data_IF_433682685532
#
_entry.id   IF_433682685532
#
_cell.length_a   1.000
_cell.length_b   1.000
_cell.length_c   1.000
_cell.angle_alpha   90.00
_cell.angle_beta   90.00
_cell.angle_gamma   90.00
#
_symmetry.space_group_name_H-M   'P 1'
#
loop_
_entity.id
_entity.type
_entity.pdbx_description
1 polymer ?
#
# COMPACT_ATOMS: atom_id res chain seq x y z
N UNK A 1 -27.28 15.49 15.15
CA UNK A 1 -26.62 14.80 14.80
C UNK A 1 -25.42 14.94 13.98
N UNK A 2 -25.77 15.33 12.84
CA UNK A 2 -24.48 15.91 11.92
C UNK A 2 -23.15 16.66 12.45
N UNK A 3 -23.54 17.66 13.09
CA UNK A 3 -22.72 18.35 13.55
C UNK A 3 -21.71 17.39 14.32
N UNK A 4 -22.01 16.28 15.66
CA UNK A 4 -21.65 15.85 16.49
C UNK A 4 -20.81 14.91 15.86
N UNK A 5 -21.27 14.30 14.46
CA UNK A 5 -20.53 13.08 13.98
C UNK A 5 -19.33 13.70 12.98
N UNK A 6 -19.51 15.17 12.73
CA UNK A 6 -18.81 15.44 12.14
C UNK A 6 -17.36 16.18 13.04
N UNK A 7 -17.31 17.13 13.98
CA UNK A 7 -16.83 16.98 15.10
C UNK A 7 -16.03 16.20 15.64
N UNK A 8 -16.48 14.52 16.10
CA UNK A 8 -16.15 13.54 16.40
C UNK A 8 -15.20 12.77 14.93
N UNK A 9 -15.44 12.57 14.23
CA UNK A 9 -14.77 12.51 12.88
C UNK A 9 -13.54 13.31 12.89
N UNK A 10 -13.91 15.11 13.09
CA UNK A 10 -12.41 15.92 13.02
C UNK A 10 -11.41 16.11 14.44
N UNK A 11 -11.97 15.10 15.35
CA UNK A 11 -11.10 14.59 16.38
C UNK A 11 -10.58 13.54 16.71
N UNK A 12 -11.27 12.72 15.77
CA UNK A 12 -11.04 11.36 15.73
C UNK A 12 -9.48 11.54 14.65
N UNK A 13 -9.34 12.05 13.54
CA UNK A 13 -8.07 12.36 12.29
C UNK A 13 -7.31 13.09 13.08
N UNK A 14 -7.32 14.08 13.83
CA UNK A 14 -6.95 14.69 15.11
C UNK A 14 -6.11 13.89 16.18
N UNK A 15 -6.74 13.51 16.45
CA UNK A 15 -6.00 12.34 17.89
C UNK A 15 -5.39 10.94 16.80
N UNK A 16 -5.57 10.59 16.01
CA UNK A 16 -4.83 9.93 15.18
C UNK A 16 -3.52 10.19 14.43
N UNK A 17 -3.36 11.26 14.01
CA UNK A 17 -2.04 12.38 14.04
C UNK A 17 -1.33 12.18 15.07
N UNK A 18 -1.73 13.19 15.99
CA UNK A 18 -1.23 13.20 17.21
C UNK A 18 -0.66 12.03 18.18
N UNK A 19 -1.67 11.07 18.05
CA UNK A 19 -1.07 9.76 18.67
C UNK A 19 -0.80 8.37 18.13
N UNK A 20 -0.08 8.42 17.07
CA UNK A 20 0.55 7.45 15.86
C UNK A 20 0.06 5.70 16.57
N UNK A 21 0.93 5.61 17.45
CA UNK A 21 0.99 4.55 17.77
C UNK A 21 -0.33 3.95 18.38
N UNK A 22 -1.42 4.89 18.83
CA UNK A 22 -2.34 4.77 19.71
C UNK A 22 -3.60 4.56 18.66
N UNK A 23 -3.46 4.84 17.38
CA UNK A 23 -4.67 4.50 16.05
C UNK A 23 -5.78 3.99 15.55
N UNK A 24 -5.58 2.66 16.08
CA UNK A 24 -6.67 1.57 16.19
C UNK A 24 -7.57 1.91 17.20
N UNK A 25 -7.39 2.21 18.67
CA UNK A 25 -7.65 2.64 19.76
C UNK A 25 -8.42 3.79 19.80
N UNK A 26 -7.96 4.71 18.68
CA UNK A 26 -8.61 6.25 18.45
C UNK A 26 -10.05 5.88 17.69
N UNK A 27 -9.39 5.05 16.43
CA UNK A 27 -10.35 4.34 15.49
C UNK A 27 -11.51 3.83 16.36
N UNK A 28 -11.28 2.24 17.05
CA UNK A 28 -12.50 2.17 17.43
C UNK A 28 -12.88 2.80 18.68
N UNK A 29 -12.38 3.57 19.36
CA UNK A 29 -13.10 4.26 20.45
C UNK A 29 -14.35 5.08 19.57
N UNK A 30 -13.51 5.54 18.38
CA UNK A 30 -14.82 6.62 18.24
C UNK A 30 -15.97 5.80 17.40
N UNK A 31 -15.38 4.82 16.59
CA UNK A 31 -17.02 4.13 16.38
C UNK A 31 -17.48 3.06 17.63
N UNK A 32 -17.26 3.30 18.61
CA UNK A 32 -17.80 2.71 20.01
C UNK A 32 -18.70 3.98 20.18
N UNK A 33 -18.43 5.15 20.53
CA UNK A 33 -19.00 6.10 20.07
C UNK A 33 -20.29 6.84 19.77
N UNK A 34 -19.73 6.34 18.05
CA UNK A 34 -21.07 6.93 17.17
C UNK A 34 -21.91 5.34 17.36
N UNK A 35 -21.88 4.49 17.79
CA UNK A 35 -22.30 3.22 17.73
C UNK A 35 -23.60 4.05 19.29
N UNK A 36 -22.79 3.96 20.41
CA UNK A 36 -22.96 4.67 21.96
C UNK A 36 -24.39 6.00 21.67
N UNK A 37 -23.58 6.80 20.67
CA UNK A 37 -24.50 7.88 20.91
C UNK A 37 -25.82 8.08 19.77
N UNK A 38 -25.86 7.10 19.43
CA UNK A 38 -27.21 6.81 18.17
C UNK A 38 -26.83 7.29 16.75
N UNK A 39 -25.93 7.75 16.43
CA UNK A 39 -25.23 8.37 15.39
C UNK A 39 -25.34 6.75 13.86
N UNK A 40 -24.54 5.73 14.01
CA UNK A 40 -25.02 4.80 13.66
C UNK A 40 -25.97 3.38 14.42
N UNK A 41 -26.88 2.88 13.92
CA UNK A 41 -26.93 2.04 15.02
C UNK A 41 -26.45 0.89 14.56
N UNK A 42 -26.28 0.00 15.84
CA UNK A 42 -26.06 -1.51 16.03
C UNK A 42 -25.95 -2.26 15.35
N UNK A 43 -27.14 -2.99 14.90
CA UNK A 43 -27.41 -3.55 13.39
C UNK A 43 -26.99 -2.59 12.03
N UNK A 44 -26.30 -1.96 11.86
CA UNK A 44 -25.43 -1.69 10.81
C UNK A 44 -24.40 -1.68 10.83
N UNK A 45 -23.53 -1.12 12.36
CA UNK A 45 -22.27 -1.24 12.42
C UNK A 45 -21.47 -2.24 11.98
N UNK A 46 -21.98 -3.65 12.15
CA UNK A 46 -20.87 -4.65 11.64
C UNK A 46 -21.28 -4.69 9.56
N UNK A 47 -22.02 -4.13 9.37
CA UNK A 47 -22.39 -4.31 7.56
C UNK A 47 -22.18 -3.11 7.16
N UNK A 48 -21.42 -2.10 8.05
CA UNK A 48 -20.32 -1.54 7.33
C UNK A 48 -18.42 -1.93 6.93
N UNK A 49 -18.55 -2.87 7.90
CA UNK A 49 -16.65 -3.34 7.36
C UNK A 49 -16.96 -4.57 6.70
N UNK A 50 -15.85 -3.93 5.80
CA UNK A 50 -15.77 -4.62 4.83
C UNK A 50 -15.01 -5.55 5.11
N UNK A 51 -15.64 -7.07 4.85
CA UNK A 51 -14.56 -8.04 6.09
C UNK A 51 -13.79 -8.56 4.89
N UNK A 52 -14.42 -8.56 3.21
CA UNK A 52 -13.10 -9.19 2.47
C UNK A 52 -11.74 -8.75 1.96
N UNK A 53 -11.90 -7.62 2.43
CA UNK A 53 -10.85 -6.60 2.81
C UNK A 53 -10.15 -6.72 4.06
N UNK A 54 -10.57 -7.22 5.15
CA UNK A 54 -9.68 -7.58 6.44
C UNK A 54 -9.33 -9.04 5.99
N UNK A 55 -9.99 -9.57 5.62
CA UNK A 55 -9.73 -11.31 5.28
C UNK A 55 -8.59 -10.96 4.63
N UNK A 56 -8.49 -10.73 3.49
CA UNK A 56 -7.39 -10.02 2.30
C UNK A 56 -5.89 -9.89 3.47
N UNK A 57 -6.27 -8.98 4.10
CA UNK A 57 -5.09 -8.64 4.77
C UNK A 57 -4.46 -9.61 5.80
N UNK A 58 -4.98 -10.23 6.54
CA UNK A 58 -4.72 -10.89 7.24
C UNK A 58 -4.04 -12.47 6.37
N UNK A 59 -5.02 -12.53 5.62
CA UNK A 59 -4.40 -13.66 4.93
C UNK A 59 -2.51 -13.53 3.88
N UNK A 60 -3.16 -12.14 3.34
CA UNK A 60 -1.86 -11.96 2.81
C UNK A 60 -0.22 -11.49 3.73
N UNK A 61 -0.61 -10.84 4.80
CA UNK A 61 0.34 -10.51 5.62
C UNK A 61 0.57 -11.70 6.32
N UNK A 62 -0.02 -13.47 6.71
CA UNK A 62 0.36 -13.93 7.62
C UNK A 62 1.00 -15.02 6.35
N UNK A 63 0.96 -15.18 5.06
CA UNK A 63 1.29 -15.78 3.69
C UNK A 63 2.73 -15.34 3.68
N UNK A 64 2.50 -13.51 3.09
CA UNK A 64 4.15 -13.07 3.16
C UNK A 64 5.00 -13.49 4.45
N UNK A 65 4.23 -13.60 5.32
CA UNK A 65 5.11 -13.53 6.76
C UNK A 65 6.20 -14.66 6.72
N UNK A 66 5.56 -16.34 5.75
CA UNK A 66 6.00 -17.96 5.90
C UNK A 66 7.11 -17.56 4.70
N UNK A 67 6.58 -16.80 3.63
CA UNK A 67 7.79 -16.14 2.51
C UNK A 67 8.85 -15.89 2.85
N UNK A 68 8.80 -14.81 3.86
CA UNK A 68 9.77 -14.07 4.34
C UNK A 68 11.06 -15.04 4.56
N UNK A 69 10.38 -15.55 6.25
CA UNK A 69 10.69 -16.77 7.04
C UNK A 69 11.60 -17.65 6.19
N UNK A 70 11.14 -18.07 4.90
CA UNK A 70 12.19 -18.81 4.01
C UNK A 70 13.37 -18.19 3.36
N UNK A 71 13.91 -17.23 3.50
CA UNK A 71 14.73 -16.76 2.96
C UNK A 71 14.75 -17.07 1.16
N UNK A 72 13.65 -17.25 0.63
CA UNK A 72 13.90 -16.86 -0.73
C UNK A 72 14.18 -15.38 -1.85
N UNK A 73 13.14 -14.15 -0.39
CA UNK A 73 13.64 -13.32 -1.10
C UNK A 73 15.24 -12.55 -1.24
N UNK A 74 16.00 -12.72 -0.10
CA UNK A 74 16.85 -12.91 0.26
C UNK A 74 18.03 -13.52 -0.89
N UNK A 75 17.44 -14.78 -1.17
CA UNK A 75 18.40 -15.30 -2.56
C UNK A 75 18.04 -14.61 -3.49
N UNK A 76 17.05 -14.56 -3.95
CA UNK A 76 16.17 -13.01 -5.36
C UNK A 76 17.22 -12.21 -5.53
N UNK A 77 17.30 -11.60 -4.29
CA UNK A 77 18.31 -9.94 -3.88
C UNK A 77 19.58 -10.45 -4.02
N UNK A 78 20.10 -11.59 -3.65
CA UNK A 78 21.45 -11.75 -3.84
C UNK A 78 21.76 -12.28 -5.20
N UNK A 79 21.24 -13.34 -6.31
CA UNK A 79 21.17 -13.27 -7.23
C UNK A 79 21.09 -12.52 -8.44
N UNK A 80 20.52 -11.37 -8.25
CA UNK A 80 20.34 -10.46 -8.69
C UNK A 80 21.42 -9.30 -8.16
N UNK A 81 22.19 -9.45 -7.73
CA UNK A 81 23.23 -8.41 -7.57
C UNK A 81 24.44 -9.01 -7.85
N UNK A 82 24.39 -9.98 -7.90
CA UNK A 82 25.49 -10.78 -8.56
C UNK A 82 25.69 -10.68 -10.09
N UNK A 83 24.52 -9.84 -11.04
CA UNK A 83 25.05 -9.63 -11.97
C UNK A 83 24.74 -8.19 -12.43
N UNK A 84 24.96 -7.53 -11.26
CA UNK A 84 25.27 -5.49 -10.83
C UNK A 84 26.82 -5.50 -10.95
N UNK A 85 26.97 -4.46 -11.69
CA UNK A 85 28.56 -4.00 -12.14
C UNK A 85 29.00 -2.79 -11.15
N UNK A 86 28.47 -2.11 -10.38
CA UNK A 86 28.62 -0.97 -9.74
C UNK A 86 27.23 -0.66 -8.71
N UNK A 87 27.57 0.42 -8.07
CA UNK A 87 26.56 0.97 -6.73
C UNK A 87 25.15 1.03 -7.54
N UNK A 88 26.20 2.07 -8.59
CA UNK A 88 24.42 2.67 -9.23
C UNK A 88 23.90 1.72 -9.74
N UNK A 89 23.62 0.74 -10.35
CA UNK A 89 23.29 -0.83 -10.88
C UNK A 89 22.75 -1.80 -9.75
N UNK A 90 23.45 -1.78 -8.64
CA UNK A 90 22.42 -1.96 -7.39
C UNK A 90 21.50 -1.32 -7.00
N UNK A 91 21.56 0.08 -6.70
CA UNK A 91 20.79 1.01 -6.70
C UNK A 91 19.29 0.66 -7.19
N UNK A 92 19.63 0.90 -8.63
CA UNK A 92 18.60 0.33 -9.59
C UNK A 92 17.70 -0.63 -9.57
N UNK A 93 18.74 -2.16 -9.54
CA UNK A 93 18.29 -3.62 -9.12
C UNK A 93 17.37 -3.44 -7.75
N UNK A 94 18.08 -2.90 -7.00
CA UNK A 94 16.95 -3.23 -5.62
C UNK A 94 15.62 -2.61 -5.61
N UNK A 95 15.88 -1.07 -5.89
CA UNK A 95 14.64 -0.53 -6.12
C UNK A 95 13.80 -0.57 -7.00
N UNK A 96 14.15 -1.46 -8.22
CA UNK A 96 13.03 -2.04 -8.92
C UNK A 96 12.61 -3.41 -8.38
N UNK A 97 13.62 -4.47 -7.93
CA UNK A 97 13.03 -5.83 -7.30
C UNK A 97 12.31 -5.48 -6.41
N UNK A 98 12.63 -4.41 -4.87
CA UNK A 98 11.96 -3.96 -3.98
C UNK A 98 10.52 -3.55 -4.58
N UNK A 99 10.00 -3.02 -5.47
CA UNK A 99 9.32 -2.34 -6.28
C UNK A 99 8.11 -4.02 -7.01
N UNK A 100 8.46 -4.63 -7.49
CA UNK A 100 8.64 -5.52 -8.07
C UNK A 100 7.83 -6.78 -7.04
N UNK A 101 8.83 -6.94 -6.06
CA UNK A 101 7.93 -7.52 -4.48
C UNK A 101 7.25 -6.84 -4.06
N UNK A 102 6.97 -6.05 -4.12
CA UNK A 102 6.20 -5.08 -3.15
C UNK A 102 4.29 -4.75 -3.92
N UNK A 103 4.31 -5.26 -5.07
CA UNK A 103 3.24 -5.21 -5.87
C UNK A 103 2.46 -6.76 -5.62
N UNK A 104 3.55 -7.40 -4.73
CA UNK A 104 2.49 -8.61 -4.01
C UNK A 104 2.74 -8.93 -2.66
N UNK A 105 3.73 -7.83 -2.55
CA UNK A 105 3.69 -8.51 -0.73
C UNK A 105 3.89 -6.58 -0.21
N UNK A 106 3.02 -6.54 1.15
CA UNK A 106 2.91 -5.23 1.82
C UNK A 106 4.08 -4.72 1.67
N UNK A 107 4.30 -3.74 1.22
CA UNK A 107 5.37 -2.31 1.29
C UNK A 107 6.73 -2.72 2.32
N UNK A 108 5.82 -2.38 3.64
CA UNK A 108 6.64 -2.45 5.05
C UNK A 108 7.68 -3.65 4.80
N UNK A 109 7.02 -4.85 4.73
CA UNK A 109 7.41 -5.83 4.47
C UNK A 109 8.36 -6.23 3.53
N UNK A 110 8.37 -5.67 2.50
CA UNK A 110 9.22 -5.01 1.35
C UNK A 110 10.64 -4.43 1.79
N UNK A 111 10.19 -3.75 2.45
CA UNK A 111 11.50 -3.24 3.17
C UNK A 111 12.50 -3.56 3.84
N UNK A 112 11.29 -3.98 4.86
CA UNK A 112 12.26 -4.87 6.15
C UNK A 112 13.33 -5.72 5.28
N UNK A 113 12.67 -6.73 4.67
CA UNK A 113 13.61 -7.72 3.78
C UNK A 113 14.79 -7.33 2.88
N UNK A 114 14.18 -5.90 1.95
CA UNK A 114 15.49 -5.66 1.61
C UNK A 114 16.37 -4.81 1.40
N UNK A 115 16.03 -3.94 2.68
CA UNK A 115 16.88 -2.61 3.75
C UNK A 115 18.27 -3.81 4.37
N UNK A 116 18.03 -4.87 5.05
CA UNK A 116 19.38 -5.63 5.43
C UNK A 116 20.82 -5.77 4.17
N UNK A 117 19.59 -5.87 3.42
CA UNK A 117 20.81 -6.25 2.19
C UNK A 117 21.49 -5.48 1.81
N UNK A 118 20.57 -4.11 1.30
CA UNK A 118 21.19 -3.03 1.19
C UNK A 118 22.28 -2.18 1.76
N UNK A 119 21.66 -2.45 3.38
CA UNK A 119 22.57 -1.77 4.27
C UNK A 119 23.86 -2.79 4.40
N UNK A 120 24.24 -4.20 4.30
CA UNK A 120 25.14 -4.65 4.09
C UNK A 120 26.01 -4.21 2.99
N UNK A 121 25.85 -4.06 1.78
CA UNK A 121 26.04 -3.49 0.32
C UNK A 121 26.90 -2.26 0.75
N UNK A 122 26.39 -0.78 1.35
CA UNK A 122 27.11 0.34 1.41
C UNK A 122 27.41 -0.10 2.64
N UNK A 123 27.76 -0.60 3.56
CA UNK A 123 28.40 -0.60 4.79
C UNK A 123 30.25 -1.13 4.31
N UNK A 124 29.72 -2.17 3.27
CA UNK A 124 30.83 -2.71 2.40
C UNK A 124 31.81 -1.95 1.41
N UNK A 125 30.97 -1.39 1.29
CA UNK A 125 31.55 -0.10 0.17
C UNK A 125 31.82 1.14 0.87
N UNK A 126 31.53 1.53 2.55
CA UNK A 126 32.13 2.59 3.15
C UNK A 126 31.36 3.95 2.44
N UNK A 127 30.24 3.24 1.92
CA UNK A 127 29.21 4.29 1.36
C UNK A 127 27.95 4.81 2.33
N UNK A 128 27.16 5.35 2.16
CA UNK A 128 26.06 6.29 2.87
C UNK A 128 25.27 5.26 2.74
N UNK A 129 24.57 4.29 3.43
CA UNK A 129 22.78 3.76 2.96
C UNK A 129 21.67 4.79 2.78
N UNK A 130 21.67 5.82 3.34
CA UNK A 130 20.52 6.78 3.03
C UNK A 130 19.77 6.60 1.67
N UNK A 131 20.74 7.04 0.63
CA UNK A 131 19.81 7.45 -0.21
C UNK A 131 19.72 5.98 -0.88
N UNK A 132 19.82 5.18 -1.10
CA UNK A 132 20.03 3.24 -0.94
C UNK A 132 18.62 2.97 -0.31
N UNK A 133 18.28 2.50 1.03
CA UNK A 133 17.39 2.58 1.52
C UNK A 133 16.21 3.73 1.28
N UNK A 134 16.27 4.94 0.97
CA UNK A 134 15.29 5.75 0.43
C UNK A 134 14.24 5.57 -0.52
N UNK A 135 15.66 5.01 -1.79
CA UNK A 135 14.74 4.55 -2.60
C UNK A 135 14.32 3.67 -2.76
N UNK A 136 14.78 2.69 -2.46
CA UNK A 136 14.25 0.91 -1.70
C UNK A 136 12.65 1.30 -1.18
N UNK A 137 12.87 2.03 -0.29
CA UNK A 137 11.41 2.38 0.48
C UNK A 137 10.01 3.54 -0.64
N UNK A 138 10.68 4.17 -1.07
CA UNK A 138 9.90 4.86 -2.16
C UNK A 138 9.42 4.22 -3.24
N UNK A 139 10.47 3.18 -3.96
CA UNK A 139 9.91 2.06 -5.26
C UNK A 139 8.89 0.94 -4.81
N UNK A 140 9.27 0.48 -3.52
CA UNK A 140 8.40 -0.07 -2.28
C UNK A 140 6.80 -0.38 -2.47
N UNK A 141 6.39 1.05 -1.52
CA UNK A 141 5.65 2.25 -1.77
C UNK A 141 4.51 2.28 -3.08
N UNK A 142 5.65 2.81 -4.13
CA UNK A 142 5.07 3.49 -5.43
C UNK A 142 3.98 2.09 -5.95
N UNK A 143 4.97 0.63 -6.24
CA UNK A 143 4.50 -0.39 -6.38
C UNK A 143 3.73 -1.53 -6.00
N UNK A 144 3.22 -0.89 -4.47
CA UNK A 144 2.42 -1.61 -3.78
C UNK A 144 0.81 -1.14 -4.33
N UNK A 145 1.04 -0.24 -4.83
CA UNK A 145 -0.38 0.26 -5.51
C UNK A 145 -0.97 -0.45 -6.71
N UNK A 146 0.17 -1.52 -7.75
CA UNK A 146 0.21 -1.82 -8.91
C UNK A 146 -0.80 -3.47 -9.23
N UNK A 147 -0.97 -4.07 -7.80
CA UNK A 147 -1.88 -5.00 -7.93
C UNK A 147 -2.80 -5.30 -6.57
N UNK A 148 -3.88 -5.89 -6.69
CA UNK A 148 -5.29 -6.38 -5.72
C UNK A 148 -4.53 -6.06 -4.48
N UNK A 149 -3.26 -6.80 -4.09
CA UNK A 149 -2.87 -7.47 -2.96
C UNK A 149 -1.25 -6.83 -2.34
N UNK A 150 -0.91 -5.64 -3.25
CA UNK A 150 0.52 -4.99 -3.19
C UNK A 150 0.44 -4.24 -2.08
N UNK A 151 -0.70 -3.43 -1.27
CA UNK A 151 -1.40 -2.78 -0.73
C UNK A 151 -2.27 -2.74 -0.13
N UNK A 152 -2.55 -2.02 1.12
CA UNK A 152 -3.93 -2.23 1.75
C UNK A 152 -4.54 -1.34 0.99
N UNK A 153 -4.11 0.13 0.55
CA UNK A 153 -4.98 1.22 -0.41
C UNK A 153 -5.44 0.16 -1.72
N UNK A 154 -4.59 -0.61 -2.28
CA UNK A 154 -5.23 -1.28 -3.63
C UNK A 154 -5.93 -2.33 -2.82
N UNK A 155 -5.72 -3.31 -1.39
CA UNK A 155 -7.29 -4.07 -1.63
C UNK A 155 -8.68 -3.05 -0.86
N UNK A 156 -8.14 -1.77 -0.36
CA UNK A 156 -9.72 -1.05 -0.56
C UNK A 156 -10.12 -0.47 -1.52
N UNK A 157 -9.63 0.20 -2.65
CA UNK A 157 -9.88 0.27 -3.76
C UNK A 157 -10.84 -0.91 -4.35
N UNK A 158 -10.12 -2.44 -4.12
CA UNK A 158 -10.41 -3.45 -5.10
C UNK A 158 -12.12 -3.52 -3.96
N UNK A 159 -12.12 -3.70 -3.16
CA UNK A 159 -13.79 -3.47 -2.39
C UNK A 159 -14.59 -2.61 -2.67
N UNK A 160 -14.01 -1.35 -2.36
CA UNK A 160 -15.05 -0.31 -2.72
C UNK A 160 -15.38 -0.02 -4.77
N UNK A 161 -14.78 -0.56 -5.57
CA UNK A 161 -14.72 -0.12 -6.51
C UNK A 161 -15.30 -1.91 -7.01
N UNK A 162 -15.60 -2.99 -6.03
CA UNK A 162 -15.50 -4.27 -6.69
C UNK A 162 -14.63 -4.54 -7.71
N UNK A 163 -13.51 -4.43 -7.68
CA UNK A 163 -12.90 -4.77 -8.96
C UNK A 163 -12.08 -5.91 -8.52
N UNK A 164 -11.58 -7.31 -9.19
CA UNK A 164 -11.06 -8.67 -9.24
C UNK A 164 -9.62 -8.05 -9.30
N UNK A 165 -8.57 -9.47 -8.99
CA UNK A 165 -7.32 -9.17 -9.38
C UNK A 165 -7.31 -9.07 -10.85
N UNK A 166 -7.74 -9.71 -11.90
CA UNK A 166 -7.36 -8.98 -13.18
C UNK A 166 -7.88 -7.77 -13.52
N UNK A 167 -8.97 -7.09 -12.94
CA UNK A 167 -9.10 -5.59 -13.13
C UNK A 167 -8.55 -4.36 -12.89
N UNK A 168 -7.26 -5.05 -11.92
CA UNK A 168 -6.20 -4.18 -11.85
C UNK A 168 -5.30 -3.80 -13.34
N UNK A 169 -5.09 -5.04 -13.94
CA UNK A 169 -4.25 -5.17 -14.94
C UNK A 169 -4.74 -4.86 -16.41
N UNK A 170 -6.15 -5.24 -16.81
CA UNK A 170 -7.17 -4.70 -17.71
C UNK A 170 -8.59 -5.41 -16.80
N UNK A 171 -9.76 -4.17 -17.67
CA UNK A 171 -11.32 -3.71 -17.32
C UNK A 171 -11.50 -3.07 -18.12
N UNK A 172 -12.58 -3.51 -18.79
CA UNK A 172 -12.99 -3.02 -19.88
C UNK A 172 -12.59 -2.88 -20.90
N UNK A 173 -11.90 -3.84 -21.84
CA UNK A 173 -10.61 -3.73 -22.28
C UNK A 173 -9.72 -2.89 -22.46
N UNK A 174 -9.88 -2.19 -21.41
CA UNK A 174 -8.91 -0.85 -21.41
C UNK A 174 -7.29 -1.27 -20.56
N UNK A 175 -6.11 -0.92 -20.29
CA UNK A 175 -5.20 -0.83 -19.64
C UNK A 175 -5.94 0.06 -18.18
N UNK A 176 -5.52 -0.64 -17.04
CA UNK A 176 -5.65 -0.37 -15.31
C UNK A 176 -4.51 0.42 -15.09
N UNK A 177 -5.24 0.37 -13.36
CA UNK A 177 -3.95 0.96 -12.66
C UNK A 177 -2.86 0.21 -12.74
N UNK A 178 -2.74 -0.90 -12.65
CA UNK A 178 -1.07 -1.63 -12.95
C UNK A 178 -0.45 -1.17 -13.83
N UNK A 179 -1.16 -0.74 -14.96
CA UNK A 179 -0.09 0.33 -16.04
C UNK A 179 0.40 1.40 -15.61
N UNK A 180 -0.49 2.05 -15.05
CA UNK A 180 -0.18 3.37 -14.54
C UNK A 180 0.79 3.75 -13.73
N UNK A 181 1.09 2.25 -12.62
CA UNK A 181 1.78 2.61 -11.67
C UNK A 181 3.36 2.06 -12.43
N UNK A 182 3.13 0.79 -12.98
CA UNK A 182 4.57 0.20 -13.59
C UNK A 182 5.21 1.35 -14.51
N UNK A 183 3.93 2.51 -15.49
CA UNK A 183 4.49 3.64 -16.33
C UNK A 183 5.42 4.62 -15.16
N UNK A 184 5.00 4.94 -14.04
CA UNK A 184 5.24 5.50 -13.07
C UNK A 184 6.65 5.01 -12.90
N UNK A 185 7.00 3.78 -12.14
CA UNK A 185 8.16 2.95 -12.06
C UNK A 185 9.14 3.28 -12.68
N UNK A 186 8.90 2.88 -14.49
CA UNK A 186 9.78 2.97 -15.08
C UNK A 186 9.95 4.62 -15.72
N UNK A 187 9.41 5.49 -15.32
CA UNK A 187 9.62 6.93 -15.29
C UNK A 187 10.82 7.77 -13.96
N UNK A 188 10.77 6.84 -12.67
CA UNK A 188 11.38 6.85 -12.12
C UNK A 188 12.59 6.43 -12.14
N UNK A 189 13.04 5.52 -12.81
CA UNK A 189 14.49 4.84 -12.89
C UNK A 189 15.45 5.76 -13.51
N UNK A 190 15.06 6.80 -13.99
CA UNK A 190 16.60 7.90 -14.38
C UNK A 190 16.50 9.07 -12.99
N UNK A 191 15.53 9.16 -12.23
CA UNK A 191 15.37 9.77 -11.21
C UNK A 191 16.90 9.03 -10.19
N UNK A 192 16.49 7.57 -9.80
CA UNK A 192 17.16 6.97 -9.21
C UNK A 192 18.39 7.09 -10.00
N UNK A 193 19.00 6.89 -11.40
CA UNK A 193 20.21 6.69 -11.82
C UNK A 193 21.17 8.09 -11.74
N UNK A 194 20.32 8.96 -12.02
CA UNK A 194 20.41 10.93 -11.66
C UNK A 194 21.10 10.75 -10.11
N UNK A 195 20.57 10.32 -9.32
CA UNK A 195 20.78 10.17 -7.47
C UNK A 195 22.36 9.48 -7.38
N UNK A 196 22.88 8.37 -8.03
CA UNK A 196 23.74 7.48 -8.17
C UNK A 196 24.86 7.31 -9.25
N UNK A 197 24.34 8.65 -10.08
CA UNK A 197 25.71 9.06 -11.25
C UNK A 197 26.50 9.18 -10.45
N UNK A 198 27.13 9.66 -9.39
CA UNK A 198 28.88 9.61 -9.01
C UNK A 198 29.35 8.37 -8.73
N UNK A 199 28.38 7.26 -8.14
CA UNK A 199 28.68 6.29 -7.40
C UNK A 199 28.99 5.01 -8.35
N UNK A 200 30.40 4.91 -8.27
CA UNK A 200 30.72 4.00 -9.59
C UNK A 200 31.59 2.84 -8.51
N UNK A 201 31.34 2.75 -7.21
CA UNK A 201 32.37 1.48 -6.46
C UNK A 201 31.71 -0.08 -7.07
N UNK A 202 32.47 -0.94 -7.26
CA UNK A 202 32.64 -1.98 -7.74
C UNK A 202 32.17 -3.05 -6.46
N UNK A 203 30.72 -3.66 -6.40
CA UNK A 203 30.08 -4.24 -6.06
C UNK A 203 30.75 -5.93 -6.25
N UNK A 204 31.41 -6.18 -4.82
CA UNK A 204 31.53 -8.04 -4.41
C UNK A 204 30.57 -8.29 -3.93
N UNK A 205 29.60 -9.75 -4.31
CA UNK A 205 28.37 -10.15 -3.81
C UNK A 205 28.92 -11.48 -3.37
N UNK A 206 28.86 -11.63 -1.78
CA UNK A 206 29.11 -13.09 -1.28
C UNK A 206 28.37 -14.40 -1.90
N UNK A 207 28.14 -15.90 -2.03
CA UNK A 207 27.38 -16.58 -2.17
C UNK A 207 26.01 -16.22 -1.45
N UNK A 208 24.76 -16.38 -2.58
CA UNK A 208 23.54 -16.53 -2.03
C UNK A 208 23.12 -17.19 -0.96
N UNK A 209 22.14 -16.63 -0.21
CA UNK A 209 21.56 -16.93 0.69
C UNK A 209 20.61 -18.11 0.40
N UNK A 210 20.39 -18.99 1.19
CA UNK A 210 20.09 -20.60 1.07
C UNK A 210 18.86 -20.47 0.93
N UNK A 211 17.66 -20.50 0.74
CA UNK A 211 16.53 -21.44 1.07
C UNK A 211 16.19 -22.31 1.54
N UNK A 212 15.61 -21.89 2.76
CA UNK A 212 15.14 -23.17 4.00
C UNK A 212 14.14 -23.89 3.05
N UNK A 213 12.95 -23.16 2.67
CA UNK A 213 11.94 -23.89 2.18
C UNK A 213 11.53 -23.16 1.30
N UNK A 214 11.14 -23.97 -0.38
CA UNK A 214 10.06 -23.38 -1.04
C UNK A 214 9.02 -23.43 -0.84
N UNK A 215 7.87 -24.17 0.03
CA UNK A 215 6.75 -24.18 -0.49
C UNK A 215 5.84 -22.83 0.04
N UNK A 216 6.54 -21.82 0.78
CA UNK A 216 5.91 -20.45 1.09
C UNK A 216 6.06 -20.01 -0.25
N UNK A 217 7.40 -20.15 -0.93
CA UNK A 217 6.75 -19.24 -2.19
C UNK A 217 5.76 -19.73 -3.42
N UNK A 218 5.70 -21.45 -3.41
CA UNK A 218 4.46 -21.74 -3.75
C UNK A 218 3.09 -21.23 -3.56
N UNK A 219 3.19 -20.98 -2.36
CA UNK A 219 1.66 -20.33 -1.46
C UNK A 219 1.20 -19.07 -1.88
N UNK A 220 2.57 -18.20 -1.48
CA UNK A 220 2.73 -17.10 -2.59
C UNK A 220 2.02 -17.07 -3.43
N UNK A 221 2.60 -17.61 -4.94
CA UNK A 221 2.36 -17.92 -6.13
C UNK A 221 1.00 -18.20 -5.95
N UNK A 222 0.57 -19.35 -5.79
CA UNK A 222 -0.77 -20.04 -5.71
C UNK A 222 -1.50 -19.50 -5.24
N UNK A 223 -1.36 -17.83 -4.16
CA UNK A 223 -2.82 -17.06 -4.00
C UNK A 223 -3.00 -16.05 -5.28
N UNK A 224 -1.67 -15.66 -5.95
CA UNK A 224 -2.20 -14.74 -7.01
C UNK A 224 -2.74 -15.64 -8.20
N UNK A 225 -2.25 -17.05 -8.36
CA UNK A 225 -2.79 -17.59 -9.34
C UNK A 225 -4.23 -18.21 -8.83
N UNK A 226 -4.88 -18.31 -7.83
CA UNK A 226 -5.78 -18.19 -7.35
C UNK A 226 -6.78 -17.51 -7.35
N UNK A 227 -6.31 -16.01 -7.09
CA UNK A 227 -6.86 -14.78 -7.00
C UNK A 227 -7.50 -14.47 -9.21
N UNK A 228 -6.25 -14.85 -9.68
CA UNK A 228 -6.72 -14.63 -11.00
C UNK A 228 -7.69 -15.70 -11.35
N UNK A 229 -7.51 -17.08 -11.31
CA UNK A 229 -9.13 -17.75 -11.50
C UNK A 229 -9.96 -17.56 -11.08
N UNK A 230 -10.17 -16.74 -9.82
CA UNK A 230 -11.69 -16.49 -9.35
C UNK A 230 -12.35 -14.82 -9.74
N UNK A 231 -10.99 -14.13 -10.99
CA UNK A 231 -11.47 -13.42 -11.69
C UNK A 231 -12.54 -13.56 -12.91
N UNK A 232 -11.88 -15.14 -13.11
CA UNK A 232 -13.01 -15.82 -14.79
C UNK A 232 -14.40 -16.14 -13.39
N UNK A 233 -14.41 -15.97 -12.54
CA UNK A 233 -16.11 -16.89 -11.79
C UNK A 233 -16.99 -15.86 -12.43
N UNK A 234 -17.83 -16.39 -12.62
CA UNK A 234 -19.19 -15.50 -13.10
C UNK A 234 -19.84 -15.50 -11.76
N UNK A 235 -20.75 -14.62 -11.53
CA UNK A 235 -21.45 -14.11 -9.80
C UNK A 235 -20.62 -14.70 -9.00
N UNK A 236 -19.09 -14.42 -8.78
CA UNK A 236 -18.24 -14.36 -7.58
C UNK A 236 -19.28 -14.15 -6.45
N UNK A 237 -19.43 -14.63 -5.36
CA UNK A 237 -19.46 -14.17 -3.64
C UNK A 237 -18.62 -13.01 -3.68
N UNK A 238 -19.08 -11.80 -2.93
CA UNK A 238 -18.16 -10.81 -2.48
C UNK A 238 -16.96 -10.94 -1.55
N UNK A 239 -16.98 -12.21 -1.09
CA UNK A 239 -15.95 -12.65 0.12
C UNK A 239 -14.99 -13.82 -0.62
N UNK A 240 -14.90 -14.46 -1.80
CA UNK A 240 -14.23 -14.82 -2.33
C UNK A 240 -12.95 -14.21 -2.66
N UNK A 241 -12.37 -13.21 -2.63
CA UNK A 241 -10.63 -13.03 -2.39
C UNK A 241 -10.18 -13.25 -1.20
N UNK A 242 -11.30 -12.45 0.47
CA UNK A 242 -10.75 -13.05 1.63
C UNK A 242 -10.28 -14.45 1.76
N UNK A 243 -11.93 -15.39 1.67
CA UNK A 243 -11.19 -16.82 1.42
C UNK A 243 -10.24 -17.35 0.68
N UNK A 244 -9.87 -17.30 -0.26
CA UNK A 244 -8.34 -17.49 -1.14
C UNK A 244 -7.83 -16.68 -0.14
N UNK A 245 -7.40 -16.04 0.36
CA UNK A 245 -6.09 -15.32 0.75
C UNK A 245 -6.26 -16.26 2.42
N UNK A 246 -6.71 -16.14 3.23
CA UNK A 246 -7.05 -16.94 4.55
C UNK A 246 -6.88 -18.60 4.17
N UNK A 247 -7.89 -19.09 3.43
CA UNK A 247 -7.55 -20.74 2.87
C UNK A 247 -5.94 -20.80 2.73
N UNK A 248 -5.38 -19.99 1.83
CA UNK A 248 -3.97 -19.89 1.80
C UNK A 248 -2.95 -19.84 2.50
N UNK A 249 -3.02 -19.04 3.47
CA UNK A 249 -2.36 -18.82 5.09
C UNK A 249 -2.63 -20.00 5.71
N UNK A 250 -3.97 -20.48 5.98
CA UNK A 250 -4.37 -21.69 6.82
C UNK A 250 -3.63 -22.85 6.12
N UNK A 251 -3.71 -22.89 4.86
CA UNK A 251 -2.91 -24.07 4.31
C UNK A 251 -1.23 -24.14 4.80
N UNK A 252 -0.95 -22.89 4.60
CA UNK A 252 0.71 -23.17 4.58
C UNK A 252 0.83 -22.68 6.48
N UNK A 253 0.18 -22.56 7.47
CA UNK A 253 0.45 -22.59 8.85
C UNK A 253 0.11 -24.25 9.33
N UNK A 254 -0.80 -25.18 8.58
CA UNK A 254 -1.10 -26.29 8.59
C UNK A 254 -0.28 -27.24 8.17
N UNK A 255 0.79 -26.78 7.14
CA UNK A 255 1.51 -27.38 6.67
C UNK A 255 3.32 -27.02 7.30
N UNK A 256 3.23 -25.54 7.66
CA UNK A 256 3.90 -25.47 9.14
C UNK A 256 4.34 -26.66 10.49
N UNK A 257 3.08 -26.42 10.76
CA UNK A 257 2.85 -27.18 11.94
C UNK A 257 2.78 -29.12 11.45
N UNK A 258 2.78 -29.32 10.75
CA UNK A 258 2.26 -30.71 10.29
C UNK A 258 3.85 -31.51 10.03
N UNK A 259 4.15 -30.75 8.43
CA UNK A 259 5.31 -31.14 7.45
C UNK A 259 6.43 -30.97 8.59
N UNK A 260 6.83 -29.47 8.61
CA UNK A 260 8.20 -28.88 9.46
C UNK A 260 8.00 -29.01 10.93
N UNK A 261 7.04 -29.39 11.68
CA UNK A 261 7.20 -29.30 13.15
C UNK A 261 7.45 -28.71 13.86
N UNK A 262 7.30 -27.07 13.51
CA UNK A 262 7.51 -26.48 14.43
C UNK A 262 6.34 -25.23 14.26
N UNK A 263 6.04 -25.21 15.89
CA UNK A 263 5.34 -24.25 16.46
C UNK A 263 5.94 -22.66 16.57
N UNK A 264 6.95 -22.71 16.52
CA UNK A 264 7.71 -21.21 16.57
C UNK A 264 7.09 -20.71 15.21
N UNK A 265 7.62 -21.42 14.06
CA UNK A 265 7.54 -20.53 12.65
C UNK A 265 5.85 -20.21 12.73
N UNK A 266 5.04 -21.22 13.07
CA UNK A 266 3.57 -20.70 12.80
C UNK A 266 3.17 -19.57 13.68
N UNK A 267 3.60 -19.58 15.04
CA UNK A 267 3.71 -18.47 15.85
C UNK A 267 3.76 -17.40 15.32
N UNK A 268 5.13 -17.19 14.62
CA UNK A 268 5.47 -16.15 14.60
C UNK A 268 4.77 -15.50 13.14
N UNK A 269 4.70 -16.39 12.26
CA UNK A 269 3.76 -15.49 10.99
C UNK A 269 2.45 -15.34 11.72
N UNK A 270 2.04 -15.53 12.56
CA UNK A 270 0.68 -15.15 12.93
C UNK A 270 1.32 -13.50 13.66
N UNK A 271 2.02 -13.48 14.29
CA UNK A 271 2.67 -12.34 15.34
C UNK A 271 3.04 -11.22 14.30
N UNK A 272 3.31 -12.06 12.91
CA UNK A 272 3.84 -10.62 11.78
C UNK A 272 2.76 -10.31 11.04
N UNK A 273 1.05 -11.05 11.16
CA UNK A 273 -0.14 -10.14 11.00
C UNK A 273 -0.32 -8.72 11.92
N UNK A 274 -0.62 -7.79 10.82
CA UNK A 274 -0.36 -6.45 11.04
C UNK A 274 -2.13 -6.18 12.21
N UNK A 275 -2.20 -6.62 13.18
CA UNK A 275 -3.84 -6.63 13.90
C UNK A 275 -4.02 -5.14 14.25
N UNK A 276 -3.20 -4.38 14.23
CA UNK A 276 -3.40 -2.94 14.65
C UNK A 276 -4.10 -2.02 13.07
N UNK A 277 -3.40 -2.48 12.03
CA UNK A 277 -4.14 -1.71 10.62
C UNK A 277 -5.21 -2.35 10.73
N UNK A 278 -5.60 -3.79 10.67
CA UNK A 278 -6.90 -4.80 10.34
C UNK A 278 -7.89 -4.29 11.60
N UNK A 279 -7.56 -3.54 12.77
CA UNK A 279 -8.24 -3.04 14.01
C UNK A 279 -8.73 -2.25 13.42
N UNK A 280 -7.88 -0.73 12.86
CA UNK A 280 -7.97 0.18 12.65
C UNK A 280 -8.83 0.57 11.65
N UNK A 281 -8.57 0.15 10.55
CA UNK A 281 -10.08 -0.34 9.53
C UNK A 281 -10.78 -0.73 9.46
N UNK A 282 -11.18 -1.77 10.39
CA UNK A 282 -12.15 -1.75 11.01
C UNK A 282 -13.13 -0.47 12.16
N UNK A 283 -12.73 0.14 12.87
CA UNK A 283 -13.01 0.93 13.21
C UNK A 283 -13.33 2.36 12.57
N UNK A 284 -12.48 2.09 11.36
CA UNK A 284 -12.71 3.20 10.23
C UNK A 284 -13.99 3.38 9.72
N UNK A 285 -14.17 1.67 8.69
CA UNK A 285 -15.24 1.63 8.11
C UNK A 285 -16.06 2.15 8.80
N UNK A 286 -16.63 1.21 10.16
CA UNK A 286 -17.82 2.05 11.06
C UNK A 286 -17.62 3.23 11.17
N UNK A 287 -17.07 4.16 11.37
CA UNK A 287 -16.62 5.50 11.63
C UNK A 287 -17.14 5.89 10.45
N UNK A 288 -16.52 5.91 8.91
CA UNK A 288 -16.91 6.44 7.52
C UNK A 288 -18.42 5.68 7.23
N UNK A 289 -18.93 4.58 7.60
CA UNK A 289 -20.01 4.60 7.70
C UNK A 289 -21.23 5.12 8.46
N UNK A 290 -20.72 5.81 9.54
CA UNK A 290 -22.04 6.52 10.44
C UNK A 290 -21.85 7.94 9.43
N UNK A 291 -20.55 8.52 8.67
CA UNK A 291 -20.70 9.79 8.01
C UNK A 291 -22.21 9.28 6.62
N UNK A 292 -21.45 8.12 6.06
CA UNK A 292 -22.38 8.09 5.35
C UNK A 292 -23.66 7.94 5.45
N UNK A 293 -24.38 7.19 6.75
CA UNK A 293 -25.92 7.22 7.36
C UNK A 293 -26.29 8.33 7.61
N UNK A 294 -24.99 9.68 7.85
CA UNK A 294 -25.61 10.65 8.58
C UNK A 294 -25.48 11.63 7.35
N UNK A 295 -25.72 11.38 5.63
CA UNK A 295 -25.47 12.00 4.79
C UNK A 295 -24.16 13.35 4.72
N UNK A 296 -23.52 13.31 5.58
CA UNK A 296 -22.15 14.02 5.68
C UNK A 296 -21.38 13.58 4.16
N UNK A 297 -21.38 12.41 4.24
CA UNK A 297 -20.60 11.84 2.70
C UNK A 297 -21.16 12.69 1.66
N UNK A 298 -21.80 12.63 1.12
CA UNK A 298 -22.94 13.40 0.16
C UNK A 298 -22.83 14.98 -0.03
N UNK A 299 -22.72 15.57 1.55
CA UNK A 299 -22.79 16.99 2.07
C UNK A 299 -21.08 17.07 1.04
N UNK A 300 -20.03 16.53 1.73
CA UNK A 300 -18.69 16.82 0.99
C UNK A 300 -18.58 16.50 -0.24
N UNK A 301 -18.86 15.78 -1.10
CA UNK A 301 -19.12 15.69 -2.05
C UNK A 301 -19.88 16.56 -2.70
N UNK A 302 -20.60 17.10 -2.44
CA UNK A 302 -21.43 18.50 -2.98
C UNK A 302 -20.64 19.45 -3.14
N UNK A 303 -20.03 19.76 -2.22
CA UNK A 303 -18.96 20.92 -1.73
C UNK A 303 -17.99 20.73 -2.67
N UNK A 304 -17.32 19.77 -2.92
CA UNK A 304 -16.40 19.46 -3.97
C UNK A 304 -16.96 19.43 -5.47
N UNK A 305 -17.54 19.20 -5.74
CA UNK A 305 -18.60 19.86 -6.70
C UNK A 305 -18.83 20.86 -7.42
N UNK A 306 -18.75 21.86 -6.36
CA UNK A 306 -19.42 23.23 -6.21
C UNK A 306 -18.05 23.71 -6.69
N UNK A 307 -16.85 23.40 -5.83
CA UNK A 307 -15.57 23.88 -5.82
C UNK A 307 -15.01 23.64 -7.83
N UNK A 308 -15.03 22.41 -7.94
CA UNK A 308 -14.66 21.64 -9.24
C UNK A 308 -15.77 21.95 -10.78
N UNK A 309 -16.45 22.51 -10.42
CA UNK A 309 -17.71 22.35 -11.49
C UNK A 309 -18.26 21.15 -12.43
N UNK A 310 -18.56 21.30 -13.32
CA UNK A 310 -18.52 20.09 -14.49
C UNK A 310 -17.47 19.85 -14.74
N UNK A 311 -16.92 20.67 -14.74
CA UNK A 311 -15.28 19.92 -15.47
C UNK A 311 -14.32 18.40 -14.69
N UNK A 312 -14.39 18.14 -15.64
CA UNK A 312 -14.42 16.23 -15.04
C UNK A 312 -12.53 16.29 -15.03
N UNK A 313 -12.13 17.08 -15.56
CA UNK A 313 -10.51 17.13 -15.94
C UNK A 313 -9.72 17.94 -14.48
N UNK A 314 -10.64 19.18 -14.43
CA UNK A 314 -10.52 19.81 -13.35
C UNK A 314 -10.76 18.83 -11.55
N UNK A 315 -11.73 18.40 -11.38
CA UNK A 315 -12.25 17.69 -10.84
C UNK A 315 -11.12 16.14 -10.48
N UNK A 316 -10.58 15.13 -11.52
CA UNK A 316 -9.65 14.65 -11.57
C UNK A 316 -8.12 15.29 -11.20
N UNK A 317 -8.02 16.35 -11.61
CA UNK A 317 -6.61 17.16 -11.05
C UNK A 317 -6.54 17.54 -9.75
N UNK A 318 -7.51 17.75 -9.27
CA UNK A 318 -7.85 18.39 -7.58
C UNK A 318 -7.69 16.95 -7.20
N UNK A 319 -8.54 15.89 -7.18
CA UNK A 319 -8.59 14.48 -6.52
C UNK A 319 -7.15 13.84 -6.49
N UNK A 320 -6.42 14.06 -7.84
CA UNK A 320 -5.20 13.86 -8.00
C UNK A 320 -3.74 14.29 -7.14
N UNK A 321 -3.86 15.27 -6.89
CA UNK A 321 -2.69 16.56 -6.60
C UNK A 321 -3.11 16.62 -5.22
N UNK A 322 -4.37 16.84 -4.69
CA UNK A 322 -4.54 17.32 -3.61
C UNK A 322 -4.46 15.85 -2.53
N UNK A 323 -4.50 14.26 -2.87
CA UNK A 323 -4.43 13.37 -2.56
C UNK A 323 -3.12 12.98 -2.59
N UNK A 324 -2.26 13.41 -3.22
CA UNK A 324 -1.30 13.63 -2.90
C UNK A 324 -0.13 14.12 -1.61
N UNK A 325 -0.25 15.89 -1.87
CA UNK A 325 -0.44 16.74 -0.80
C UNK A 325 -0.85 16.39 0.61
N UNK A 326 -1.99 15.89 0.78
CA UNK A 326 -2.54 15.32 2.05
C UNK A 326 -1.86 13.61 2.56
N UNK A 327 -1.94 13.43 1.29
CA UNK A 327 -1.15 11.65 1.80
C UNK A 327 0.50 11.90 2.44
N UNK A 328 1.37 13.18 1.74
CA UNK A 328 2.85 13.30 1.99
C UNK A 328 2.59 13.72 3.73
N UNK A 329 1.39 14.21 4.54
CA UNK A 329 1.11 14.57 5.85
C UNK A 329 0.54 13.40 6.86
N UNK A 330 -0.38 12.97 6.31
CA UNK A 330 -1.43 11.80 6.51
C UNK A 330 -1.16 10.25 6.02
N UNK A 331 -1.40 9.16 6.71
CA UNK A 331 -0.94 7.88 6.25
C UNK A 331 -2.32 7.36 5.20
N UNK A 332 -1.45 7.08 4.15
CA UNK A 332 -2.49 6.86 3.27
C UNK A 332 -3.35 5.73 3.40
N UNK A 333 -3.45 4.95 4.26
CA UNK A 333 -4.56 4.03 4.36
C UNK A 333 -5.89 4.70 5.19
N UNK A 334 -5.84 5.57 6.19
CA UNK A 334 -6.61 6.71 6.40
C UNK A 334 -7.52 7.37 5.38
N UNK A 335 -6.69 7.74 5.07
CA UNK A 335 -7.02 8.78 3.93
C UNK A 335 -8.06 8.13 2.93
N UNK A 336 -7.47 6.92 2.15
CA UNK A 336 -7.66 6.66 1.03
C UNK A 336 -9.04 6.10 1.81
N UNK A 337 -9.03 5.32 2.93
CA UNK A 337 -10.46 5.00 3.62
C UNK A 337 -11.93 5.46 3.66
N UNK A 338 -11.14 6.87 3.70
CA UNK A 338 -12.12 8.78 4.19
C UNK A 338 -12.77 8.77 2.54
N UNK A 339 -11.50 8.66 1.45
CA UNK A 339 -11.89 9.31 0.17
C UNK A 339 -12.67 8.43 -0.88
N UNK A 340 -12.76 6.89 -0.94
CA UNK A 340 -13.39 6.28 -1.71
C UNK A 340 -14.77 6.40 -2.10
N UNK A 341 -15.73 6.55 -0.92
CA UNK A 341 -17.13 6.91 -0.60
C UNK A 341 -17.06 8.31 -1.10
N UNK A 342 -16.49 9.22 -0.95
CA UNK A 342 -16.22 10.63 -1.27
C UNK A 342 -16.48 10.72 -2.60
N UNK A 343 -15.30 9.79 -3.29
CA UNK A 343 -15.41 9.88 -4.85
C UNK A 343 -16.18 9.41 -5.72
N UNK A 344 -16.69 8.46 -5.09
CA UNK A 344 -18.24 7.68 -5.30
C UNK A 344 -19.29 8.61 -5.10
N UNK A 345 -19.43 9.60 -4.42
CA UNK A 345 -20.17 10.34 -4.53
C UNK A 345 -20.13 11.57 -5.33
N UNK A 346 -19.12 12.02 -5.29
CA UNK A 346 -18.35 13.02 -6.52
C UNK A 346 -19.07 12.80 -8.28
N UNK A 347 -18.26 11.32 -8.65
CA UNK A 347 -18.73 10.46 -9.39
C UNK A 347 -20.88 10.41 -10.21
N UNK A 348 -20.71 9.73 -8.74
CA UNK A 348 -22.69 9.97 -9.28
C UNK A 348 -23.25 10.85 -9.34
N UNK A 349 -22.84 12.25 -8.64
CA UNK A 349 -23.17 13.51 -8.56
C UNK A 349 -22.74 14.32 -9.97
N UNK A 350 -21.78 14.14 -10.40
CA UNK A 350 -21.37 14.46 -11.80
C UNK A 350 -21.47 13.54 -12.86
N UNK A 351 -22.22 12.56 -13.14
CA UNK A 351 -22.69 11.45 -13.99
C UNK A 351 -21.37 10.68 -14.54
N UNK A 352 -20.61 10.81 -14.47
CA UNK A 352 -19.66 10.13 -15.08
C UNK A 352 -18.78 9.01 -14.26
N UNK A 353 -17.91 7.97 -14.88
CA UNK A 353 -17.56 6.87 -14.58
C UNK A 353 -16.40 7.07 -13.23
N UNK A 354 -16.46 6.65 -11.93
CA UNK A 354 -16.30 6.29 -10.90
C UNK A 354 -14.84 6.38 -10.89
N UNK A 355 -14.08 5.34 -12.05
CA UNK A 355 -12.74 5.01 -12.32
C UNK A 355 -12.12 5.05 -12.31
N UNK A 356 -11.79 6.61 -13.32
CA UNK A 356 -11.08 7.57 -13.74
C UNK A 356 -10.46 7.98 -12.19
N UNK A 357 -11.74 8.48 -11.17
CA UNK A 357 -11.24 9.74 -10.23
C UNK A 357 -11.01 8.55 -8.93
N UNK A 358 -11.44 7.46 -9.10
CA UNK A 358 -10.35 6.36 -8.06
C UNK A 358 -9.28 5.63 -8.23
N UNK A 359 -8.70 5.96 -9.45
CA UNK A 359 -7.81 5.81 -9.66
C UNK A 359 -6.46 6.69 -9.78
N UNK A 360 -7.30 8.13 -10.16
CA UNK A 360 -6.44 9.01 -9.50
C UNK A 360 -6.42 9.25 -8.53
N UNK A 361 -7.79 8.98 -7.37
CA UNK A 361 -7.05 9.01 -5.64
C UNK A 361 -6.22 7.81 -5.13
N UNK A 362 -5.97 6.74 -5.90
CA UNK A 362 -4.73 5.86 -6.08
C UNK A 362 -3.59 5.94 -5.92
N UNK A 363 -3.24 6.63 -7.59
CA UNK A 363 -2.35 7.37 -7.62
C UNK A 363 -2.04 8.40 -7.08
N UNK A 364 -3.03 9.28 -6.30
CA UNK A 364 -2.48 10.60 -5.92
C UNK A 364 -2.08 10.16 -4.23
N UNK A 365 -2.75 9.33 -3.64
CA UNK A 365 -2.37 8.95 -2.38
C UNK A 365 -1.33 8.08 -1.89
N UNK A 366 -1.49 7.34 -2.91
CA UNK A 366 -0.49 6.16 -2.46
C UNK A 366 1.05 6.15 -2.86
N UNK A 367 0.95 7.42 -4.21
CA UNK A 367 2.22 7.77 -4.92
C UNK A 367 2.79 8.86 -3.97
N UNK A 368 1.94 10.13 -3.07
CA UNK A 368 1.88 10.90 -3.24
C UNK A 368 2.56 10.90 -1.21
N UNK A 369 2.44 9.82 -1.02
CA UNK A 369 2.39 9.40 0.84
C UNK A 369 4.45 9.35 0.69
N UNK A 370 5.20 9.26 -0.72
CA UNK A 370 6.57 9.13 -0.81
C UNK A 370 7.24 10.76 -0.90
N UNK A 371 6.35 11.76 -1.04
CA UNK A 371 7.02 13.25 -0.32
C UNK A 371 7.49 13.18 0.58
N UNK A 372 7.29 13.02 1.52
CA UNK A 372 7.60 12.69 2.61
C UNK A 372 7.91 11.57 3.79
N UNK A 373 9.38 11.59 4.48
CA UNK A 373 9.42 10.94 5.72
C UNK A 373 8.66 9.82 5.97
N UNK A 374 7.14 10.72 6.77
CA UNK A 374 6.38 10.39 7.10
C UNK A 374 5.30 9.81 6.49
N UNK A 375 5.11 10.48 5.73
CA UNK A 375 3.75 9.93 4.59
C UNK A 375 3.29 8.93 4.02
N UNK A 376 4.13 7.67 4.18
CA UNK A 376 4.13 6.08 3.94
C UNK A 376 5.38 5.47 5.17
N UNK A 377 4.19 4.11 5.33
CA UNK A 377 4.54 3.39 6.46
C UNK A 377 6.07 2.93 6.02
N UNK A 378 6.19 2.88 4.94
CA UNK A 378 7.38 2.18 3.98
C UNK A 378 8.67 2.71 4.20
N UNK A 379 8.37 4.19 4.52
CA UNK A 379 9.15 5.38 4.45
C UNK A 379 9.99 5.28 6.01
N UNK A 380 8.58 5.29 7.11
CA UNK A 380 9.31 4.78 8.34
C UNK A 380 10.26 4.06 8.64
N UNK A 381 9.69 2.78 7.96
CA UNK A 381 10.24 1.42 8.02
C UNK A 381 11.93 1.84 7.48
N UNK A 382 11.77 2.05 6.39
CA UNK A 382 13.62 2.75 6.18
C UNK A 382 14.34 3.46 6.78
N UNK A 383 13.71 4.27 7.35
CA UNK A 383 14.69 5.21 8.59
C UNK A 383 15.03 4.75 9.93
N UNK A 384 13.88 3.82 10.38
CA UNK A 384 13.69 2.96 11.41
C UNK A 384 14.71 2.21 11.61
N UNK A 385 15.47 1.51 10.19
CA UNK A 385 16.10 0.73 10.32
C UNK A 385 17.49 1.52 10.18
N UNK A 386 17.34 2.54 9.00
CA UNK A 386 19.01 3.71 9.35
C UNK A 386 19.34 4.14 10.62
N UNK A 387 18.25 4.45 11.44
CA UNK A 387 18.42 4.93 13.00
C UNK A 387 19.16 3.76 13.95
N UNK A 388 18.29 2.37 13.77
CA UNK A 388 18.93 1.60 14.43
C UNK A 388 20.32 1.26 14.19
N UNK A 389 20.77 1.28 13.03
CA UNK A 389 22.12 1.43 12.08
C UNK A 389 22.89 2.28 12.80
N UNK A 390 22.85 3.47 12.91
CA UNK A 390 23.59 4.77 13.59
C UNK A 390 23.37 6.02 12.52
N UNK A 391 22.29 6.15 11.96
CA UNK A 391 22.16 6.80 10.84
C UNK A 391 20.95 7.89 10.84
N UNK A 392 21.36 9.15 10.97
CA UNK A 392 20.41 9.88 11.06
C UNK A 392 20.17 10.59 9.55
N UNK A 393 18.47 10.40 9.18
CA UNK A 393 18.00 10.73 8.26
C UNK A 393 17.62 12.36 8.28
N UNK A 394 18.30 13.06 7.71
CA UNK A 394 18.03 14.26 8.07
C UNK A 394 16.11 14.84 7.01
N UNK A 395 15.56 15.63 7.02
CA UNK A 395 14.36 15.78 6.09
C UNK A 395 14.47 16.06 4.66
N UNK A 396 15.38 17.40 4.37
CA UNK A 396 16.10 17.36 3.70
C UNK A 396 16.58 16.34 2.63
N UNK A 397 17.51 15.54 3.23
CA UNK A 397 17.82 14.54 2.47
C UNK A 397 17.04 13.49 1.70
N UNK A 398 15.68 13.05 2.41
CA UNK A 398 14.78 12.53 2.24
C UNK A 398 13.70 13.23 0.99
N UNK A 399 14.04 14.52 1.05
CA UNK A 399 13.19 15.45 0.39
C UNK A 399 13.83 15.19 -0.77
N UNK A 400 15.17 15.41 -1.11
CA UNK A 400 15.92 15.33 -2.33
C UNK A 400 15.51 14.25 -3.36
N UNK A 401 15.35 13.19 -2.69
CA UNK A 401 14.86 11.89 -3.36
C UNK A 401 13.73 11.86 -3.63
N UNK A 402 13.24 11.70 -2.13
CA UNK A 402 11.39 11.68 -2.47
C UNK A 402 10.58 12.33 -3.47
N UNK A 403 10.79 13.72 -3.46
CA UNK A 403 10.56 14.84 -4.41
C UNK A 403 9.86 14.47 -5.64
N UNK A 404 11.52 14.41 -6.41
CA UNK A 404 11.42 14.62 -7.77
C UNK A 404 11.43 13.08 -8.25
N UNK A 405 11.61 11.62 -7.28
CA UNK A 405 10.76 10.78 -7.32
C UNK A 405 9.23 10.72 -7.52
N UNK A 406 8.55 11.27 -6.42
CA UNK A 406 7.03 11.17 -6.09
C UNK A 406 6.24 12.04 -7.31
N UNK A 407 7.01 12.94 -7.62
CA UNK A 407 6.70 13.89 -8.67
C UNK A 407 6.36 13.59 -10.09
N UNK A 408 7.51 12.52 -10.19
CA UNK A 408 7.37 11.85 -12.03
C UNK A 408 6.60 10.95 -11.47
N UNK A 409 6.78 9.83 -10.54
CA UNK A 409 5.71 9.10 -10.36
C UNK A 409 4.15 9.22 -10.58
N UNK A 410 3.77 10.52 -10.08
CA UNK A 410 2.53 10.93 -9.80
C UNK A 410 2.03 11.33 -11.21
N UNK A 411 2.83 12.15 -12.06
CA UNK A 411 2.98 12.84 -13.46
C UNK A 411 2.58 11.72 -14.11
N UNK A 412 3.63 10.67 -14.51
CA UNK A 412 3.30 9.58 -15.38
C UNK A 412 1.59 8.76 -14.76
N UNK A 413 1.16 8.49 -13.85
CA UNK A 413 0.48 7.94 -13.67
C UNK A 413 -0.99 8.60 -13.72
N UNK A 414 -0.87 9.96 -13.54
CA UNK A 414 -1.77 10.95 -13.54
C UNK A 414 -2.19 11.15 -15.13
N UNK A 415 -1.18 11.31 -15.94
CA UNK A 415 -1.16 11.42 -17.54
C UNK A 415 -1.74 9.86 -18.19
N UNK A 416 -1.13 8.96 -18.03
CA UNK A 416 -1.63 7.65 -18.29
C UNK A 416 -3.25 7.66 -18.19
N UNK A 417 -3.66 7.92 -16.72
CA UNK A 417 -5.59 7.46 -16.37
C UNK A 417 -5.98 8.34 -17.26
N UNK A 418 -5.81 9.92 -17.30
CA UNK A 418 -6.25 10.75 -17.71
C UNK A 418 -6.51 10.15 -19.18
N UNK A 419 -5.56 9.88 -19.83
CA UNK A 419 -5.48 9.50 -21.51
C UNK A 419 -6.42 8.31 -21.74
N UNK A 420 -6.71 7.32 -20.87
CA UNK A 420 -7.21 5.90 -20.89
C UNK A 420 -8.20 5.67 -20.32
N UNK A 421 -8.93 6.91 -19.64
CA UNK A 421 -10.16 6.14 -18.92
C UNK A 421 -10.92 7.81 -18.58
N UNK A 422 -10.57 8.96 -19.39
CA UNK A 422 -11.64 9.74 -19.22
C UNK A 422 -12.05 10.25 -21.13
#
# INVERSE_FOLDING_TARGET
MKLFVILLFAATYVAMIALPKWRYLVALGSAAIMIVSGALPVTEAFGQIDWNVLMMLAGTMGTVSLFIASRMPERMADLLLKKTPNILWVAVALSVFAGLISAFVDNVATVLMVAPVALAIATKLGTSPIPLLICIAVSSNLQGAATLVGDTTSIMLGGAADMNFMDFIFMDGKLSIFWAVELGALATVPVIMFIFRKERGTVTVGEPAKVEDYVPSCLLLGTVVLLIAASFLPNRPALTNGFICMGVFVIGILYTLICKKSSERAKNAFKEIDFETILLLAGLFIVIGSLTYNGIIDDISQLLVNLGGSNLFLMYSLIVWASGLFSAFIDNIPYVATMLPVVAGIAARMGCDARLLYFGLLVGATLGGNLTPIGASANIAAIGILRKAGYEVKTSEFLRIGVPFTLIAVLAGYLFCWFVWA
#
